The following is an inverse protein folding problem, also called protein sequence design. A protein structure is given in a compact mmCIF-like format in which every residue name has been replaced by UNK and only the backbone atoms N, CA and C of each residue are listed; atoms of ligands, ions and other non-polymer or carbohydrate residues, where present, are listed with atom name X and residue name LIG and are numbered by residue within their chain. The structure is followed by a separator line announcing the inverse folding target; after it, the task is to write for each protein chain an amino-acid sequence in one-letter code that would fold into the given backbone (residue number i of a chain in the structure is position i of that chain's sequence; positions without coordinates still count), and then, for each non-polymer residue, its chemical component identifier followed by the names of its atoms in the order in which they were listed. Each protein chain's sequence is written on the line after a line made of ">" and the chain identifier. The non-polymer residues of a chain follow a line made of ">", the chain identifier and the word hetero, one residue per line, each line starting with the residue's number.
data_IF_509638354913
#
_entry.id   IF_509638354913
#
_cell.length_a   1.000
_cell.length_b   1.000
_cell.length_c   1.000
_cell.angle_alpha   90.00
_cell.angle_beta   90.00
_cell.angle_gamma   90.00
#
_symmetry.space_group_name_H-M   'P 1'
#
loop_
_entity.id
_entity.type
_entity.pdbx_description
1 polymer ?
#
# COMPACT_ATOMS: atom_id res chain seq x y z
N UNK A 1 -75.10 -32.21 -40.30
CA UNK A 1 -74.74 -30.84 -39.41
C UNK A 1 -76.31 -30.54 -38.99
N UNK A 2 -76.48 -29.82 -37.61
CA UNK A 2 -77.70 -29.65 -37.40
C UNK A 2 -77.92 -28.46 -37.42
N UNK A 3 -78.61 -27.84 -37.50
CA UNK A 3 -78.95 -26.45 -37.17
C UNK A 3 -79.90 -26.01 -36.10
N UNK A 4 -80.19 -25.31 -35.05
CA UNK A 4 -80.96 -25.14 -34.38
C UNK A 4 -80.75 -23.47 -33.80
N UNK A 5 -82.34 -23.13 -34.45
CA UNK A 5 -82.44 -21.94 -34.21
C UNK A 5 -82.87 -21.67 -32.65
N UNK A 6 -82.67 -20.71 -31.53
CA UNK A 6 -82.07 -20.78 -30.16
C UNK A 6 -83.18 -19.16 -30.12
N UNK A 7 -83.90 -19.11 -28.79
CA UNK A 7 -84.69 -17.96 -28.46
C UNK A 7 -83.80 -16.99 -28.78
N UNK A 8 -83.81 -15.75 -29.22
CA UNK A 8 -83.09 -14.38 -29.28
C UNK A 8 -82.24 -14.17 -30.57
N UNK A 9 -82.40 -14.99 -31.40
CA UNK A 9 -81.85 -15.17 -32.57
C UNK A 9 -80.43 -15.99 -32.86
N UNK A 10 -79.97 -16.87 -32.05
CA UNK A 10 -78.74 -17.33 -31.77
C UNK A 10 -79.31 -18.70 -32.65
N UNK A 11 -77.78 -18.97 -33.28
CA UNK A 11 -77.90 -20.15 -34.26
C UNK A 11 -76.60 -20.97 -33.69
N UNK A 12 -76.86 -22.35 -33.53
CA UNK A 12 -76.29 -23.20 -33.11
C UNK A 12 -75.83 -24.31 -33.94
N UNK A 13 -74.56 -24.49 -34.99
CA UNK A 13 -73.91 -25.56 -35.78
C UNK A 13 -74.17 -26.48 -35.08
N UNK A 14 -74.40 -27.90 -34.78
CA UNK A 14 -73.87 -29.59 -33.84
C UNK A 14 -73.27 -30.20 -35.66
N UNK A 15 -71.84 -30.43 -35.58
CA UNK A 15 -71.46 -31.34 -36.15
C UNK A 15 -71.17 -32.56 -35.42
N UNK A 16 -71.55 -33.68 -35.87
CA UNK A 16 -71.18 -35.05 -34.98
C UNK A 16 -69.40 -35.38 -35.56
N UNK A 17 -68.75 -34.50 -36.51
CA UNK A 17 -67.33 -34.86 -37.02
C UNK A 17 -66.95 -33.75 -37.29
N UNK A 18 -65.21 -33.53 -37.60
CA UNK A 18 -64.90 -32.51 -37.93
C UNK A 18 -65.30 -31.26 -38.58
N UNK A 19 -65.18 -30.06 -38.31
CA UNK A 19 -65.94 -28.98 -39.36
C UNK A 19 -64.83 -28.55 -40.35
N UNK A 20 -64.68 -28.57 -41.51
CA UNK A 20 -63.69 -28.15 -42.69
C UNK A 20 -64.41 -26.87 -43.12
N UNK A 21 -63.10 -26.20 -42.81
CA UNK A 21 -64.17 -24.61 -43.65
C UNK A 21 -62.61 -23.60 -44.00
N UNK A 22 -62.61 -22.78 -45.08
CA UNK A 22 -61.18 -22.62 -45.51
C UNK A 22 -61.02 -21.51 -44.79
N UNK A 23 -61.76 -20.42 -44.01
CA UNK A 23 -62.30 -19.54 -43.03
C UNK A 23 -63.62 -19.42 -42.19
N UNK A 24 -62.77 -19.28 -40.81
CA UNK A 24 -63.92 -19.14 -40.16
C UNK A 24 -63.79 -17.52 -39.76
N UNK A 25 -64.47 -16.65 -39.69
CA UNK A 25 -64.55 -15.36 -39.24
C UNK A 25 -65.62 -15.18 -38.36
N UNK A 26 -64.76 -14.77 -37.25
CA UNK A 26 -65.97 -14.40 -35.91
C UNK A 26 -66.11 -13.01 -35.66
N UNK A 27 -67.01 -12.33 -35.34
CA UNK A 27 -66.93 -10.84 -35.24
C UNK A 27 -67.66 -10.15 -36.79
N UNK A 28 -67.45 -8.89 -36.58
CA UNK A 28 -67.99 -8.31 -37.75
C UNK A 28 -66.87 -6.56 -37.78
N UNK A 29 -66.05 -6.61 -38.98
CA UNK A 29 -65.62 -5.51 -39.11
C UNK A 29 -66.16 -4.32 -39.44
N UNK A 30 -65.65 -3.26 -38.61
CA UNK A 30 -66.28 -2.02 -38.46
C UNK A 30 -66.16 -1.39 -40.23
N UNK A 31 -67.32 -0.63 -40.30
CA UNK A 31 -66.92 0.37 -41.73
C UNK A 31 -66.32 1.86 -41.00
N UNK A 32 -65.53 2.86 -42.12
CA UNK A 32 -64.75 3.23 -41.75
C UNK A 32 -65.42 4.50 -41.27
N UNK A 33 -65.09 4.84 -39.40
CA UNK A 33 -65.86 6.08 -38.56
C UNK A 33 -66.37 4.93 -37.68
N UNK A 34 -66.97 3.74 -38.01
CA UNK A 34 -67.57 2.83 -36.76
C UNK A 34 -66.63 2.19 -36.14
N UNK A 35 -66.71 1.58 -34.59
CA UNK A 35 -66.47 0.06 -33.98
C UNK A 35 -66.72 -0.84 -34.93
N UNK A 36 -66.20 -1.86 -34.80
CA UNK A 36 -66.64 -3.51 -35.00
C UNK A 36 -66.95 -4.17 -34.28
N UNK A 37 -67.70 -5.41 -34.04
CA UNK A 37 -67.91 -6.00 -33.38
C UNK A 37 -67.13 -7.60 -32.82
N UNK A 38 -66.49 -7.43 -31.11
CA UNK A 38 -65.74 -8.33 -31.19
C UNK A 38 -65.80 -9.78 -31.59
N UNK A 39 -65.58 -10.71 -32.49
CA UNK A 39 -65.02 -12.10 -32.05
C UNK A 39 -64.51 -12.30 -31.02
N UNK A 40 -65.32 -13.83 -30.52
CA UNK A 40 -64.71 -14.89 -29.66
C UNK A 40 -64.60 -16.46 -30.16
N UNK A 41 -63.45 -17.26 -29.47
CA UNK A 41 -63.36 -18.41 -30.53
C UNK A 41 -63.30 -19.14 -29.05
N UNK A 42 -63.80 -19.98 -28.54
CA UNK A 42 -63.91 -21.06 -27.42
C UNK A 42 -63.99 -22.55 -27.60
N UNK A 43 -62.65 -22.85 -27.10
CA UNK A 43 -62.43 -24.86 -26.87
C UNK A 43 -63.13 -25.26 -25.12
N UNK A 44 -63.94 -25.69 -25.27
CA UNK A 44 -64.19 -26.41 -24.00
C UNK A 44 -63.82 -28.06 -23.92
N UNK A 45 -63.10 -28.09 -22.93
CA UNK A 45 -62.74 -29.11 -22.35
C UNK A 45 -64.10 -29.71 -21.29
N UNK A 46 -63.70 -30.98 -20.84
CA UNK A 46 -64.65 -31.68 -20.30
C UNK A 46 -63.76 -30.87 -18.19
N UNK A 47 -64.89 -30.74 -17.86
CA UNK A 47 -65.07 -30.22 -16.41
C UNK A 47 -64.17 -29.13 -16.45
N UNK A 48 -64.60 -28.09 -17.31
CA UNK A 48 -64.54 -26.51 -17.02
C UNK A 48 -63.15 -26.34 -18.02
N UNK A 49 -62.17 -27.41 -18.03
CA UNK A 49 -61.10 -26.40 -18.91
C UNK A 49 -61.72 -26.10 -20.49
N UNK A 50 -60.48 -24.76 -20.37
CA UNK A 50 -61.04 -24.39 -21.91
C UNK A 50 -59.79 -23.11 -22.49
N UNK A 51 -59.86 -23.22 -23.70
CA UNK A 51 -59.07 -22.39 -24.06
C UNK A 51 -60.03 -20.97 -25.19
N UNK A 52 -59.55 -19.96 -24.71
CA UNK A 52 -60.49 -18.80 -25.61
C UNK A 52 -59.70 -17.59 -25.96
N UNK A 53 -59.75 -17.45 -27.16
CA UNK A 53 -59.55 -16.29 -27.99
C UNK A 53 -60.54 -15.13 -28.06
N UNK A 54 -60.09 -13.82 -27.54
CA UNK A 54 -60.61 -12.84 -27.47
C UNK A 54 -60.40 -12.13 -28.26
N UNK A 55 -60.99 -11.60 -29.53
CA UNK A 55 -61.07 -10.31 -30.79
C UNK A 55 -60.99 -9.52 -29.98
N UNK A 56 -61.33 -9.10 -28.86
CA UNK A 56 -61.84 -7.33 -28.19
C UNK A 56 -59.98 -6.97 -27.85
N UNK A 57 -59.03 -7.81 -27.60
CA UNK A 57 -58.02 -7.30 -26.61
C UNK A 57 -56.91 -8.29 -27.09
N UNK A 58 -57.03 -9.51 -28.56
CA UNK A 58 -56.26 -9.99 -28.85
C UNK A 58 -55.66 -11.00 -27.87
N UNK A 59 -56.33 -11.01 -26.48
CA UNK A 59 -56.35 -11.84 -25.27
C UNK A 59 -55.80 -13.71 -26.03
N UNK A 60 -55.41 -14.44 -25.40
CA UNK A 60 -55.67 -16.36 -25.49
C UNK A 60 -55.74 -16.51 -23.61
N UNK A 61 -56.72 -16.73 -23.77
CA UNK A 61 -57.31 -17.42 -21.75
C UNK A 61 -57.53 -18.68 -22.08
N UNK A 62 -56.41 -19.15 -20.85
CA UNK A 62 -56.17 -20.75 -20.82
C UNK A 62 -56.54 -21.04 -19.11
N UNK A 63 -58.14 -21.75 -19.10
CA UNK A 63 -58.33 -22.39 -17.74
C UNK A 63 -58.00 -24.24 -17.75
N UNK A 64 -57.49 -24.38 -16.96
CA UNK A 64 -57.68 -25.27 -15.95
C UNK A 64 -59.31 -26.10 -15.34
N UNK A 65 -58.79 -27.20 -15.17
CA UNK A 65 -60.20 -28.21 -14.43
C UNK A 65 -61.09 -26.96 -13.35
N UNK A 66 -62.32 -26.81 -13.65
CA UNK A 66 -63.13 -25.72 -12.99
C UNK A 66 -63.11 -24.48 -13.16
N UNK A 67 -62.03 -24.17 -13.51
CA UNK A 67 -61.70 -22.63 -14.10
C UNK A 67 -60.25 -22.40 -13.32
N UNK A 68 -59.39 -23.47 -12.49
CA UNK A 68 -57.86 -23.48 -11.49
C UNK A 68 -56.93 -22.79 -12.61
N UNK A 69 -55.94 -21.83 -12.30
CA UNK A 69 -55.39 -22.26 -13.10
C UNK A 69 -55.12 -21.37 -13.91
N UNK A 70 -55.87 -20.29 -14.38
CA UNK A 70 -56.23 -19.25 -15.21
C UNK A 70 -55.47 -18.06 -15.61
N UNK A 71 -55.17 -18.38 -16.95
CA UNK A 71 -53.82 -17.86 -17.85
C UNK A 71 -54.21 -17.05 -18.48
N UNK A 72 -54.14 -16.17 -19.17
CA UNK A 72 -54.51 -15.13 -20.06
C UNK A 72 -53.13 -14.51 -20.63
N UNK A 73 -52.79 -14.80 -21.92
CA UNK A 73 -52.09 -14.53 -22.70
C UNK A 73 -52.70 -13.01 -23.60
N UNK A 74 -51.49 -12.36 -23.74
CA UNK A 74 -51.76 -10.76 -24.93
C UNK A 74 -50.53 -9.80 -24.80
N UNK A 75 -50.53 -9.38 -25.92
CA UNK A 75 -50.15 -8.37 -26.65
C UNK A 75 -49.88 -7.20 -25.35
N UNK A 76 -49.37 -6.52 -24.63
CA UNK A 76 -49.44 -4.76 -24.52
C UNK A 76 -47.93 -4.32 -24.37
N UNK A 77 -47.89 -2.89 -24.00
CA UNK A 77 -46.97 -2.03 -23.97
C UNK A 77 -45.66 -2.38 -22.52
N UNK A 78 -45.12 -2.67 -22.94
CA UNK A 78 -43.92 -3.00 -22.05
C UNK A 78 -43.17 -1.54 -21.58
N UNK A 79 -42.18 -2.60 -20.26
CA UNK A 79 -40.92 -0.94 -19.96
C UNK A 79 -40.02 -1.29 -20.78
N UNK A 80 -39.44 0.11 -20.99
CA UNK A 80 -38.32 0.05 -21.85
C UNK A 80 -37.05 -0.59 -21.53
N UNK A 81 -36.55 -1.39 -22.42
CA UNK A 81 -35.62 -2.52 -22.08
C UNK A 81 -33.76 -1.00 -22.45
N UNK A 82 -32.78 -1.90 -22.76
CA UNK A 82 -31.51 -1.36 -22.81
C UNK A 82 -31.14 -0.31 -23.68
N UNK A 83 -31.99 0.25 -24.89
CA UNK A 83 -32.42 0.43 -26.02
C UNK A 83 -31.82 2.20 -25.46
N UNK A 84 -31.88 2.58 -24.40
CA UNK A 84 -32.17 4.33 -23.92
C UNK A 84 -32.62 4.54 -25.48
N UNK A 85 -32.86 4.91 -26.15
CA UNK A 85 -33.17 5.64 -27.72
C UNK A 85 -35.13 5.67 -27.59
N UNK A 86 -35.73 6.63 -26.84
CA UNK A 86 -36.80 7.33 -26.56
C UNK A 86 -37.40 7.67 -25.53
N UNK A 87 -36.92 9.37 -25.11
CA UNK A 87 -37.05 9.99 -24.27
C UNK A 87 -35.81 9.93 -23.28
N UNK A 88 -35.63 11.36 -23.53
CA UNK A 88 -34.74 12.46 -22.52
C UNK A 88 -34.71 11.76 -20.75
N UNK A 89 -33.83 11.02 -20.24
CA UNK A 89 -33.62 10.98 -18.94
C UNK A 89 -34.57 9.38 -18.50
N UNK A 90 -34.93 8.77 -19.01
CA UNK A 90 -35.32 7.15 -19.19
C UNK A 90 -36.73 7.37 -18.44
N UNK A 91 -37.00 7.97 -18.80
CA UNK A 91 -38.99 8.54 -19.02
C UNK A 91 -39.29 7.86 -20.48
N UNK A 92 -40.47 6.46 -20.29
CA UNK A 92 -41.25 5.81 -21.15
C UNK A 92 -41.16 6.87 -22.42
N UNK A 93 -40.52 6.31 -23.65
CA UNK A 93 -41.05 7.03 -24.88
C UNK A 93 -42.41 6.71 -24.95
N UNK A 94 -43.34 7.40 -26.05
CA UNK A 94 -44.79 7.03 -25.64
C UNK A 94 -45.12 5.70 -26.62
N UNK A 95 -44.73 5.55 -27.21
CA UNK A 95 -45.20 3.51 -27.26
C UNK A 95 -43.85 2.65 -27.15
N UNK A 96 -43.67 2.13 -25.86
CA UNK A 96 -42.71 1.12 -25.38
C UNK A 96 -42.92 -0.42 -26.25
N UNK A 97 -41.68 -1.00 -26.29
CA UNK A 97 -41.85 -2.50 -27.31
C UNK A 97 -42.94 -3.39 -26.50
N UNK A 98 -43.59 -3.63 -27.46
CA UNK A 98 -44.96 -4.74 -27.67
C UNK A 98 -44.23 -6.25 -26.85
N UNK A 99 -44.50 -6.24 -25.51
CA UNK A 99 -44.34 -7.33 -24.28
C UNK A 99 -45.32 -8.35 -24.19
N UNK A 100 -45.23 -9.60 -24.35
CA UNK A 100 -45.99 -10.94 -23.66
C UNK A 100 -46.19 -10.23 -23.18
N UNK A 101 -47.77 -10.51 -22.13
CA UNK A 101 -47.97 -10.14 -21.26
C UNK A 101 -48.80 -11.18 -20.54
N UNK A 102 -48.61 -11.75 -19.27
CA UNK A 102 -49.51 -12.50 -19.03
C UNK A 102 -50.26 -12.47 -17.09
N UNK A 103 -51.24 -12.77 -17.39
CA UNK A 103 -52.48 -12.66 -15.79
C UNK A 103 -52.44 -14.03 -15.37
N UNK A 104 -52.43 -14.19 -14.14
CA UNK A 104 -52.99 -15.44 -13.75
C UNK A 104 -54.00 -14.91 -12.22
N UNK A 105 -54.38 -15.50 -11.76
CA UNK A 105 -54.92 -15.14 -10.44
C UNK A 105 -54.65 -15.65 -9.54
N UNK A 106 -54.52 -15.02 -8.22
CA UNK A 106 -53.89 -15.23 -7.00
C UNK A 106 -54.82 -16.18 -6.28
N UNK A 107 -54.36 -16.49 -4.76
CA UNK A 107 -55.31 -17.43 -3.95
C UNK A 107 -56.74 -16.52 -3.75
N UNK A 108 -56.77 -15.38 -4.15
CA UNK A 108 -58.19 -14.68 -3.54
C UNK A 108 -58.76 -14.23 -4.34
N UNK A 109 -58.29 -14.69 -6.15
CA UNK A 109 -59.32 -14.54 -7.46
C UNK A 109 -58.89 -13.16 -7.80
N UNK A 110 -57.68 -12.06 -7.26
CA UNK A 110 -57.03 -11.35 -7.95
C UNK A 110 -56.09 -10.90 -9.25
N UNK A 111 -56.50 -10.28 -9.67
CA UNK A 111 -55.28 -10.65 -11.45
C UNK A 111 -54.25 -10.70 -11.36
N UNK A 112 -53.00 -11.06 -11.66
CA UNK A 112 -51.55 -10.43 -10.96
C UNK A 112 -51.25 -10.75 -12.83
N UNK A 113 -50.27 -9.36 -12.95
CA UNK A 113 -50.40 -9.36 -14.40
C UNK A 113 -49.00 -9.61 -13.91
N UNK A 114 -48.25 -9.90 -15.40
CA UNK A 114 -46.65 -10.09 -15.11
C UNK A 114 -46.17 -10.43 -16.81
N UNK A 115 -44.93 -9.71 -16.98
CA UNK A 115 -43.95 -9.17 -18.33
C UNK A 115 -43.46 -10.09 -18.35
N UNK A 116 -43.29 -10.82 -19.75
CA UNK A 116 -41.84 -11.84 -19.72
C UNK A 116 -40.76 -11.03 -20.30
N UNK A 117 -39.43 -11.53 -19.46
CA UNK A 117 -38.42 -10.69 -20.53
C UNK A 117 -37.78 -10.95 -21.81
N UNK A 118 -37.30 -9.96 -22.46
CA UNK A 118 -36.81 -10.05 -23.90
C UNK A 118 -35.29 -9.96 -24.14
N UNK A 119 -34.56 -10.08 -24.74
CA UNK A 119 -33.10 -10.26 -24.71
C UNK A 119 -32.68 -8.35 -24.91
N UNK A 120 -33.71 -7.58 -25.28
CA UNK A 120 -33.19 -5.98 -25.23
C UNK A 120 -34.10 -5.37 -23.32
N UNK A 121 -34.17 -6.51 -22.49
CA UNK A 121 -34.13 -6.11 -21.09
C UNK A 121 -32.88 -5.77 -20.40
N UNK A 122 -32.01 -6.98 -20.49
CA UNK A 122 -30.16 -6.25 -20.18
C UNK A 122 -30.68 -6.60 -18.75
N UNK A 123 -28.92 -6.11 -18.21
CA UNK A 123 -28.84 -5.48 -16.84
C UNK A 123 -28.22 -4.24 -17.36
N UNK A 124 -28.24 -3.32 -16.30
CA UNK A 124 -27.45 -1.71 -16.47
C UNK A 124 -26.67 -1.56 -15.13
N UNK A 125 -25.53 -1.84 -15.46
CA UNK A 125 -24.39 -1.26 -14.34
C UNK A 125 -23.97 0.04 -14.15
N UNK A 126 -23.61 0.94 -13.15
CA UNK A 126 -22.60 1.65 -12.77
C UNK A 126 -21.66 2.03 -12.03
N UNK A 127 -20.43 2.52 -11.72
CA UNK A 127 -19.90 2.67 -10.90
C UNK A 127 -20.11 4.33 -10.45
N UNK A 128 -19.11 5.01 -9.63
CA UNK A 128 -19.09 5.73 -8.73
C UNK A 128 -18.70 7.45 -10.40
N UNK A 129 -18.47 7.03 -11.10
CA UNK A 129 -18.59 7.74 -12.35
C UNK A 129 -20.39 8.13 -12.86
N UNK A 130 -21.07 7.49 -12.33
CA UNK A 130 -22.38 7.52 -12.99
C UNK A 130 -23.05 6.81 -14.29
N UNK A 131 -21.86 6.98 -14.67
CA UNK A 131 -22.01 6.17 -16.02
C UNK A 131 -22.87 5.05 -16.41
N UNK A 132 -23.91 4.67 -17.52
CA UNK A 132 -24.74 3.29 -17.36
C UNK A 132 -24.22 2.92 -18.21
N UNK A 133 -23.34 1.78 -17.74
CA UNK A 133 -22.78 0.56 -18.65
C UNK A 133 -23.98 -0.65 -18.67
N UNK A 134 -24.75 -0.46 -20.14
CA UNK A 134 -25.92 -1.07 -20.94
C UNK A 134 -25.89 -2.11 -21.47
N UNK A 135 -26.34 -3.27 -20.91
CA UNK A 135 -25.73 -4.86 -21.35
C UNK A 135 -27.00 -5.66 -21.86
N UNK A 136 -27.04 -5.75 -23.07
CA UNK A 136 -28.40 -7.09 -23.52
C UNK A 136 -28.35 -8.26 -22.85
N UNK A 137 -29.70 -8.95 -22.58
CA UNK A 137 -29.72 -10.38 -22.02
C UNK A 137 -28.88 -11.09 -23.71
N UNK A 138 -28.00 -12.52 -22.86
CA UNK A 138 -27.30 -12.98 -23.50
C UNK A 138 -25.85 -12.55 -24.76
N UNK A 139 -25.70 -11.42 -23.86
CA UNK A 139 -24.29 -10.94 -24.26
C UNK A 139 -23.14 -10.76 -23.28
N UNK A 140 -21.99 -10.92 -23.65
CA UNK A 140 -20.64 -11.02 -23.16
C UNK A 140 -20.37 -9.87 -21.86
N UNK A 141 -20.03 -9.88 -20.76
CA UNK A 141 -20.18 -8.67 -20.27
C UNK A 141 -18.59 -8.94 -19.51
N UNK A 142 -17.66 -7.89 -19.41
CA UNK A 142 -16.13 -8.68 -19.28
C UNK A 142 -15.72 -7.55 -17.96
N UNK A 143 -15.86 -8.61 -16.94
CA UNK A 143 -15.28 -7.85 -15.32
C UNK A 143 -13.66 -8.27 -15.02
N UNK A 144 -12.66 -7.23 -15.62
CA UNK A 144 -11.54 -7.46 -14.92
C UNK A 144 -10.90 -5.97 -14.55
N UNK A 145 -9.50 -7.09 -13.43
CA UNK A 145 -8.72 -5.99 -13.09
C UNK A 145 -7.70 -5.80 -13.72
N UNK A 146 -7.35 -4.12 -13.68
CA UNK A 146 -7.00 -3.21 -14.60
C UNK A 146 -5.37 -3.83 -14.11
N UNK A 147 -4.39 -3.71 -15.70
CA UNK A 147 -2.99 -4.17 -15.16
C UNK A 147 -2.57 -5.70 -15.04
N UNK A 148 -3.98 -6.78 -15.39
CA UNK A 148 -3.49 -7.69 -15.00
C UNK A 148 -3.84 -8.92 -16.59
N UNK A 149 -3.13 -9.49 -17.34
CA UNK A 149 -3.45 -9.98 -18.54
C UNK A 149 -3.97 -11.85 -17.94
N UNK A 150 -4.53 -12.23 -19.01
CA UNK A 150 -4.63 -13.55 -18.98
C UNK A 150 -3.92 -14.31 -18.70
N UNK A 151 -2.67 -14.49 -18.92
CA UNK A 151 -1.68 -15.30 -18.51
C UNK A 151 -1.00 -15.27 -16.95
N UNK A 152 -0.86 -13.45 -16.39
CA UNK A 152 -0.90 -13.20 -15.19
C UNK A 152 -1.84 -13.73 -14.47
N UNK A 153 -3.09 -13.63 -14.47
CA UNK A 153 -4.38 -13.63 -13.89
C UNK A 153 -3.94 -15.42 -13.31
N UNK A 154 -3.49 -16.20 -14.05
CA UNK A 154 -3.47 -17.90 -14.20
C UNK A 154 -2.73 -18.08 -12.71
N UNK A 155 -1.48 -17.12 -12.79
CA UNK A 155 -0.46 -17.41 -11.43
C UNK A 155 -0.88 -16.26 -10.18
N UNK A 156 -1.95 -15.39 -10.43
CA UNK A 156 -2.10 -14.53 -9.74
C UNK A 156 -2.83 -15.11 -8.05
N UNK A 157 -1.67 -14.45 -7.13
CA UNK A 157 -2.16 -14.23 -5.74
C UNK A 157 -2.74 -14.16 -5.13
N UNK A 158 -3.90 -14.49 -4.63
CA UNK A 158 -4.65 -12.75 -4.12
C UNK A 158 -4.51 -13.18 -2.54
N UNK A 159 -4.67 -12.06 -2.02
CA UNK A 159 -4.67 -11.72 -0.27
C UNK A 159 -5.93 -11.69 0.12
N UNK A 160 -6.12 -12.57 0.83
CA UNK A 160 -7.69 -13.02 0.89
C UNK A 160 -8.11 -12.07 2.45
N UNK A 161 -9.37 -11.14 2.41
CA UNK A 161 -10.19 -10.77 3.05
C UNK A 161 -9.59 -9.38 3.16
N UNK A 162 -9.24 -8.92 1.90
CA UNK A 162 -8.63 -7.23 1.96
C UNK A 162 -10.27 -6.64 1.04
N UNK A 163 -10.38 -6.92 0.04
CA UNK A 163 -11.97 -6.68 -0.61
C UNK A 163 -13.14 -7.85 0.11
N UNK A 164 -14.30 -6.80 0.10
CA UNK A 164 -15.36 -6.94 0.65
C UNK A 164 -16.62 -6.43 -0.35
N UNK A 165 -17.46 -7.20 -0.76
CA UNK A 165 -19.16 -6.84 -1.04
C UNK A 165 -19.96 -7.38 -0.47
N UNK A 166 -20.59 -5.72 -0.25
CA UNK A 166 -21.37 -5.50 0.37
C UNK A 166 -23.07 -5.28 -0.26
N UNK A 167 -23.90 -5.58 -0.24
CA UNK A 167 -25.45 -5.26 -0.32
C UNK A 167 -25.88 -4.38 0.44
N UNK A 168 -26.22 -3.30 -0.11
CA UNK A 168 -27.36 -2.21 0.70
C UNK A 168 -28.57 -2.61 0.84
N UNK A 169 -29.19 -3.46 -0.15
CA UNK A 169 -31.05 -3.80 -0.18
C UNK A 169 -31.02 -2.72 -0.68
N UNK A 170 -31.40 -1.98 -1.50
CA UNK A 170 -31.32 -0.58 -2.54
C UNK A 170 -30.75 -1.18 -4.07
N UNK A 171 -30.09 -2.30 -4.18
CA UNK A 171 -29.98 -2.41 -5.58
C UNK A 171 -28.21 -1.57 -5.46
N UNK A 172 -27.34 -1.61 -4.92
CA UNK A 172 -26.16 -1.33 -4.59
C UNK A 172 -25.67 -2.17 -4.08
N UNK A 173 -23.99 -2.74 -4.75
CA UNK A 173 -22.83 -3.53 -4.31
C UNK A 173 -22.26 -2.85 -3.78
N UNK A 174 -21.70 -2.16 -2.22
CA UNK A 174 -20.29 -1.89 -2.15
C UNK A 174 -19.46 -2.80 -2.27
N UNK A 175 -18.21 -2.21 -3.36
CA UNK A 175 -17.13 -3.02 -3.28
C UNK A 175 -16.01 -2.24 -2.17
N UNK A 176 -15.68 -2.75 -1.09
CA UNK A 176 -14.82 -2.20 0.11
C UNK A 176 -13.24 -2.65 0.46
N UNK A 177 -12.66 -1.74 0.49
CA UNK A 177 -11.21 -2.24 0.94
C UNK A 177 -10.97 -2.46 2.36
N UNK A 178 -10.64 -3.56 3.22
CA UNK A 178 -10.11 -3.18 4.48
C UNK A 178 -9.48 -2.24 4.53
N UNK A 179 -9.58 -1.60 5.98
CA UNK A 179 -8.86 -0.54 6.49
C UNK A 179 -7.52 -1.16 6.90
N UNK A 180 -7.08 -2.53 7.84
CA UNK A 180 -5.97 -2.97 7.66
C UNK A 180 -5.95 -3.81 6.19
N UNK A 181 -4.81 -3.90 5.08
CA UNK A 181 -4.74 -4.06 4.09
C UNK A 181 -3.33 -5.26 4.50
N UNK A 182 -3.93 -6.68 4.13
CA UNK A 182 -3.02 -7.79 4.63
C UNK A 182 -2.11 -7.85 2.90
N UNK A 183 -0.98 -7.93 3.06
CA UNK A 183 -0.22 -8.19 2.09
C UNK A 183 1.08 -8.28 2.68
N UNK A 184 1.66 -9.40 1.51
CA UNK A 184 3.02 -9.59 2.39
C UNK A 184 4.17 -8.38 1.74
N UNK A 185 3.87 -7.83 0.61
CA UNK A 185 5.20 -6.82 0.39
C UNK A 185 4.19 -5.48 -0.44
N UNK A 186 4.57 -4.70 -0.44
CA UNK A 186 4.18 -3.39 -0.94
C UNK A 186 5.45 -2.74 -2.17
N UNK A 187 5.43 -2.93 -3.45
CA UNK A 187 5.86 -2.47 -4.44
C UNK A 187 5.42 -0.90 -4.90
N UNK A 188 6.46 0.10 -4.34
CA UNK A 188 5.83 1.28 -4.98
C UNK A 188 7.13 1.76 -5.21
N UNK A 189 6.96 3.24 -6.13
CA UNK A 189 7.90 4.10 -6.63
C UNK A 189 8.02 5.55 -5.99
N UNK A 190 7.02 5.81 -5.27
CA UNK A 190 6.65 6.72 -3.97
C UNK A 190 5.72 6.24 -2.99
N UNK A 191 5.68 6.17 -1.74
CA UNK A 191 5.13 6.22 -0.98
C UNK A 191 4.82 7.44 0.03
N UNK A 192 3.69 8.11 0.08
CA UNK A 192 3.13 9.75 0.21
C UNK A 192 2.28 8.79 1.78
N UNK A 193 3.10 8.87 2.44
CA UNK A 193 2.62 8.90 3.91
C UNK A 193 3.16 10.21 5.13
N UNK A 194 2.28 10.64 6.36
CA UNK A 194 2.19 11.33 7.05
C UNK A 194 3.05 10.54 7.92
N UNK A 195 2.99 9.30 8.09
CA UNK A 195 3.35 8.10 9.36
C UNK A 195 4.05 7.23 8.65
N UNK A 196 4.53 5.84 8.66
CA UNK A 196 5.10 4.49 8.13
C UNK A 196 5.85 4.06 9.51
N UNK A 197 4.87 3.50 10.25
CA UNK A 197 5.53 2.47 11.23
C UNK A 197 6.08 0.91 10.55
N UNK A 198 7.17 0.44 11.05
CA UNK A 198 7.40 -0.90 10.81
C UNK A 198 8.07 -1.40 11.80
N UNK A 199 7.53 -2.10 13.08
CA UNK A 199 7.65 -2.19 14.13
C UNK A 199 7.97 -1.57 15.09
N UNK A 200 8.86 -1.12 16.04
CA UNK A 200 9.28 -0.08 16.54
C UNK A 200 10.11 1.39 15.59
N UNK A 201 10.39 1.17 14.51
CA UNK A 201 10.88 2.09 13.75
C UNK A 201 9.04 3.17 12.84
N UNK A 202 9.70 4.60 13.42
CA UNK A 202 8.66 5.36 12.51
C UNK A 202 9.74 6.69 11.81
N UNK A 203 8.69 6.83 10.43
CA UNK A 203 9.32 7.44 9.28
C UNK A 203 8.23 8.30 9.52
N UNK A 204 8.22 9.95 9.85
CA UNK A 204 7.42 10.96 9.59
C UNK A 204 8.22 12.04 9.15
N UNK A 205 7.27 13.42 9.43
CA UNK A 205 8.08 14.36 8.99
C UNK A 205 9.17 14.88 9.90
N UNK A 206 9.45 14.31 10.84
CA UNK A 206 10.27 14.74 11.77
C UNK A 206 11.86 13.74 11.21
N UNK A 207 11.71 12.63 10.68
CA UNK A 207 12.72 12.13 10.20
C UNK A 207 12.72 10.59 10.62
N UNK A 208 13.50 9.91 10.92
CA UNK A 208 13.72 8.85 11.37
C UNK A 208 13.92 8.56 12.88
N UNK A 209 12.99 7.56 13.32
CA UNK A 209 12.89 7.31 14.81
C UNK A 209 12.64 5.97 15.59
N UNK A 210 13.51 4.91 15.74
CA UNK A 210 13.58 3.48 16.49
C UNK A 210 13.60 3.71 17.67
N UNK A 211 11.68 3.27 18.04
CA UNK A 211 11.91 3.66 19.38
C UNK A 211 12.48 2.62 20.63
N UNK A 212 12.91 3.26 21.54
CA UNK A 212 14.07 2.68 22.37
C UNK A 212 13.45 1.72 22.91
N UNK A 213 13.86 0.30 23.75
CA UNK A 213 13.39 -0.74 24.47
C UNK A 213 13.64 -0.34 25.79
N UNK A 214 12.58 -1.01 26.51
CA UNK A 214 12.90 -1.14 28.01
C UNK A 214 13.72 -0.13 28.58
N UNK A 215 13.34 1.20 28.37
CA UNK A 215 13.30 2.40 28.98
C UNK A 215 15.06 2.80 28.29
N UNK A 216 15.44 2.45 27.31
CA UNK A 216 16.28 3.23 26.35
C UNK A 216 16.40 4.65 25.46
N UNK A 217 16.71 5.11 25.40
CA UNK A 217 16.51 6.82 24.92
C UNK A 217 16.72 5.81 23.51
N UNK A 218 15.72 6.31 22.58
CA UNK A 218 15.41 6.23 21.45
C UNK A 218 16.67 6.72 20.19
N UNK A 219 16.80 5.74 19.06
CA UNK A 219 18.01 6.28 17.96
C UNK A 219 17.28 7.08 17.09
N UNK A 220 17.79 7.91 16.63
CA UNK A 220 17.15 8.88 15.58
C UNK A 220 17.78 9.89 14.83
N UNK A 221 17.18 9.42 13.59
CA UNK A 221 17.79 10.51 12.41
C UNK A 221 16.32 11.68 11.98
N UNK A 222 16.92 13.02 12.75
CA UNK A 222 15.72 14.08 12.34
C UNK A 222 16.96 15.15 11.77
N UNK A 223 16.22 16.64 10.94
CA UNK A 223 16.83 17.58 10.76
C UNK A 223 17.71 17.93 11.55
N UNK A 224 18.08 17.33 12.67
CA UNK A 224 18.83 18.31 13.93
C UNK A 224 20.59 17.35 14.06
N UNK A 225 20.10 15.77 13.00
CA UNK A 225 21.35 15.12 12.79
C UNK A 225 20.84 13.59 13.89
N UNK A 226 22.05 12.77 13.90
CA UNK A 226 21.78 12.06 14.17
C UNK A 226 22.23 11.51 16.10
N UNK A 227 20.90 11.51 16.85
CA UNK A 227 21.14 10.67 17.57
C UNK A 227 21.00 9.34 17.89
N UNK A 228 22.21 8.76 18.62
CA UNK A 228 22.52 7.27 18.84
C UNK A 228 21.74 6.61 20.21
N UNK A 229 20.80 7.58 21.23
CA UNK A 229 20.49 7.31 22.32
C UNK A 229 21.06 6.51 23.17
N UNK A 230 22.41 7.30 23.02
CA UNK A 230 23.77 6.40 23.94
C UNK A 230 24.32 5.15 24.10
N UNK A 231 23.85 4.58 22.99
CA UNK A 231 24.10 3.00 22.20
C UNK A 231 25.55 3.66 21.84
N UNK A 232 26.38 2.36 22.21
CA UNK A 232 27.99 2.01 21.49
C UNK A 232 27.68 1.89 19.86
N UNK A 233 28.31 3.03 19.20
CA UNK A 233 28.76 2.48 18.00
C UNK A 233 29.89 2.19 17.94
N UNK A 234 29.88 0.81 16.64
CA UNK A 234 30.80 -0.35 16.79
C UNK A 234 30.92 -0.62 14.82
N UNK A 235 31.95 -1.01 14.55
CA UNK A 235 32.48 -1.15 13.33
C UNK A 235 32.60 0.43 12.76
N UNK A 236 33.25 1.07 13.49
CA UNK A 236 33.75 2.31 12.76
C UNK A 236 35.14 1.87 11.90
N UNK A 237 35.02 2.37 11.01
CA UNK A 237 36.96 2.50 10.73
C UNK A 237 37.49 3.43 11.15
N UNK A 238 39.18 3.47 10.96
CA UNK A 238 39.43 4.47 11.13
C UNK A 238 39.33 5.50 9.67
N UNK A 239 39.52 6.95 10.94
CA UNK A 239 39.01 7.81 9.92
C UNK A 239 39.78 8.21 8.77
N UNK A 240 39.82 8.60 8.20
CA UNK A 240 40.99 9.27 7.12
C UNK A 240 40.60 10.52 6.45
N UNK A 241 39.77 11.34 6.75
CA UNK A 241 39.13 12.42 5.95
C UNK A 241 39.06 13.33 7.38
N UNK A 242 39.46 14.66 7.81
CA UNK A 242 39.15 15.93 9.02
C UNK A 242 37.83 15.33 9.53
N UNK A 243 36.84 15.17 8.62
CA UNK A 243 35.11 15.09 9.27
C UNK A 243 34.82 13.53 9.73
N UNK A 244 35.87 12.98 9.60
CA UNK A 244 35.54 11.39 10.00
C UNK A 244 35.25 11.09 11.07
N UNK A 245 34.49 10.36 11.87
CA UNK A 245 34.93 9.97 13.32
C UNK A 245 36.29 9.36 13.39
N UNK A 246 36.48 9.58 14.70
CA UNK A 246 37.62 8.48 15.01
C UNK A 246 37.65 7.71 16.04
N UNK A 247 37.83 6.53 15.54
CA UNK A 247 37.59 4.99 16.29
C UNK A 247 38.68 4.90 17.32
N UNK A 248 38.21 4.00 18.16
CA UNK A 248 39.03 3.79 19.57
C UNK A 248 40.53 2.87 19.03
N UNK A 249 40.70 2.60 18.29
CA UNK A 249 41.70 2.72 17.62
C UNK A 249 43.06 3.42 16.89
N UNK A 250 42.28 4.15 17.07
CA UNK A 250 43.17 5.75 16.98
C UNK A 250 43.33 6.44 17.83
N UNK A 251 42.61 6.58 18.81
CA UNK A 251 42.80 7.36 20.28
C UNK A 251 43.33 6.24 21.18
N UNK A 252 43.87 5.09 20.84
CA UNK A 252 44.63 4.45 21.33
C UNK A 252 46.10 4.26 21.03
N UNK A 253 46.46 4.78 19.76
CA UNK A 253 47.89 4.90 18.90
C UNK A 253 48.48 6.47 19.52
N UNK A 254 47.45 7.42 19.61
CA UNK A 254 47.92 8.58 19.97
C UNK A 254 47.91 8.51 21.82
N UNK A 255 47.14 7.84 22.89
CA UNK A 255 47.81 7.53 23.76
C UNK A 255 48.91 7.27 24.15
N UNK A 256 49.78 5.86 23.37
CA UNK A 256 50.66 5.55 23.35
C UNK A 256 51.94 6.59 22.81
N UNK A 257 51.23 7.38 21.94
CA UNK A 257 52.58 8.23 21.16
C UNK A 257 52.67 9.55 22.48
N UNK A 258 51.72 9.85 22.92
CA UNK A 258 51.88 10.92 24.12
C UNK A 258 52.58 10.14 25.23
N UNK A 259 52.20 8.83 25.87
CA UNK A 259 53.17 8.18 27.06
C UNK A 259 54.81 8.13 26.78
N UNK A 260 54.86 7.93 25.31
CA UNK A 260 56.34 7.66 24.52
C UNK A 260 56.52 9.34 24.70
N UNK A 261 56.46 10.31 24.80
CA UNK A 261 56.55 11.63 24.94
C UNK A 261 56.95 12.24 25.90
N UNK A 262 56.08 11.47 26.69
CA UNK A 262 56.03 11.53 28.46
C UNK A 262 57.46 11.27 28.86
N UNK A 263 57.50 9.97 28.56
CA UNK A 263 58.91 9.24 28.58
C UNK A 263 60.57 9.83 28.48
N UNK A 264 60.12 9.92 27.37
CA UNK A 264 61.74 11.23 26.51
C UNK A 264 61.65 12.43 27.30
N UNK A 265 60.26 13.62 27.94
CA UNK A 265 60.74 14.21 28.14
C UNK A 265 61.22 14.07 29.82
N UNK A 266 61.00 13.48 30.64
CA UNK A 266 61.07 12.90 31.78
C UNK A 266 62.50 12.64 32.01
N UNK A 267 62.95 11.40 31.01
CA UNK A 267 64.72 11.21 30.61
C UNK A 267 65.28 12.56 30.33
N UNK A 268 64.46 13.68 29.91
CA UNK A 268 65.74 14.98 29.58
C UNK A 268 65.83 15.55 30.30
N UNK A 269 64.78 15.34 31.36
CA UNK A 269 65.24 16.29 32.89
C UNK A 269 65.98 15.85 33.77
N UNK A 270 66.00 14.11 34.08
CA UNK A 270 67.17 13.77 34.65
C UNK A 270 68.35 13.86 33.92
N UNK A 271 68.50 13.98 32.56
CA UNK A 271 70.06 14.19 31.83
C UNK A 271 70.22 15.36 32.25
N UNK A 272 69.10 16.50 32.64
CA UNK A 272 69.66 17.77 32.98
C UNK A 272 70.37 17.66 34.61
N UNK A 273 69.77 17.07 35.38
CA UNK A 273 69.83 17.17 36.73
C UNK A 273 70.99 16.31 36.92
N UNK A 274 71.40 15.32 36.05
CA UNK A 274 72.80 14.04 35.68
C UNK A 274 73.80 15.36 35.66
N UNK A 275 73.70 16.48 34.78
CA UNK A 275 74.43 17.18 33.97
C UNK A 275 74.75 18.08 35.28
N UNK A 276 73.76 19.02 35.85
CA UNK A 276 73.93 19.72 36.64
C UNK A 276 74.54 19.38 38.46
N UNK A 277 74.51 18.20 38.95
CA UNK A 277 75.07 17.74 39.45
C UNK A 277 76.63 16.62 39.69
N UNK A 278 77.48 17.35 38.39
CA UNK A 278 78.87 17.18 38.00
C UNK A 278 79.66 18.35 38.36
N UNK A 279 80.58 17.71 39.82
CA UNK A 279 81.28 18.57 40.39
C UNK A 279 82.08 19.33 39.29
N UNK A 280 82.43 20.65 39.80
CA UNK A 280 83.59 21.76 39.09
C UNK A 280 84.76 21.62 39.66
N UNK A 281 85.92 21.95 39.05
CA UNK A 281 87.26 22.15 39.15
C UNK A 281 87.07 23.85 39.92
N UNK A 282 87.83 23.39 41.14
CA UNK A 282 88.26 24.69 42.23
C UNK A 282 89.72 25.51 42.09
N UNK A 283 90.48 24.72 41.89
CA UNK A 283 92.02 25.21 41.95
C UNK A 283 92.43 25.53 40.19
N UNK A 284 93.20 26.17 40.05
CA UNK A 284 94.17 27.12 38.90
C UNK A 284 94.67 26.35 38.57
N UNK A 285 94.84 26.70 37.03
CA UNK A 285 95.81 25.55 36.31
C UNK A 285 95.13 23.81 35.76
N UNK A 286 94.22 23.33 36.51
CA UNK A 286 93.61 22.11 36.53
C UNK A 286 92.43 21.60 35.74
N UNK A 287 92.85 20.74 35.25
CA UNK A 287 91.59 19.96 34.09
C UNK A 287 91.09 18.87 35.06
N UNK A 288 90.11 18.37 34.85
CA UNK A 288 89.26 17.32 35.50
C UNK A 288 88.14 16.80 35.29
N UNK A 289 87.74 15.46 35.40
CA UNK A 289 86.55 14.98 35.36
C UNK A 289 85.70 14.53 35.91
N UNK A 290 84.37 14.76 35.60
CA UNK A 290 83.34 13.94 36.76
C UNK A 290 82.00 13.87 36.00
N UNK A 291 81.40 12.93 37.02
CA UNK A 291 80.48 11.82 36.73
C UNK A 291 79.04 11.93 37.76
N UNK A 292 78.06 12.48 36.93
CA UNK A 292 76.48 12.89 37.85
C UNK A 292 75.67 11.89 37.37
N UNK A 293 74.57 11.58 38.47
CA UNK A 293 73.13 10.94 37.92
C UNK A 293 72.27 11.40 38.23
N UNK A 294 70.88 11.33 37.60
CA UNK A 294 69.86 11.79 37.27
C UNK A 294 68.56 11.02 37.63
N UNK A 295 67.77 11.62 38.69
CA UNK A 295 66.47 10.74 38.17
C UNK A 295 64.72 11.79 38.72
N UNK A 296 64.39 11.49 37.62
CA UNK A 296 63.25 12.09 37.27
C UNK A 296 61.98 11.41 36.85
N UNK A 297 60.99 11.46 37.42
CA UNK A 297 59.53 10.62 36.75
C UNK A 297 59.65 9.48 36.34
N UNK A 298 60.44 8.84 37.25
CA UNK A 298 60.94 7.20 36.85
C UNK A 298 61.20 7.05 35.87
N UNK A 299 62.74 7.68 35.31
CA UNK A 299 63.32 7.74 34.28
C UNK A 299 64.87 8.02 34.75
N UNK A 300 65.95 7.65 34.81
CA UNK A 300 67.11 8.20 35.24
C UNK A 300 68.18 8.55 33.82
N UNK A 301 69.15 8.84 34.16
CA UNK A 301 70.61 9.59 33.33
C UNK A 301 72.06 9.16 34.11
N UNK A 302 72.45 9.40 33.31
CA UNK A 302 73.88 9.46 33.57
C UNK A 302 74.44 10.55 32.74
N UNK A 303 75.71 11.42 33.36
CA UNK A 303 76.61 12.28 32.63
C UNK A 303 77.61 12.81 33.04
N UNK A 304 78.38 12.53 32.18
CA UNK A 304 80.29 12.87 32.17
C UNK A 304 80.55 14.40 31.82
N UNK A 305 81.58 15.23 32.81
CA UNK A 305 81.89 16.48 32.40
C UNK A 305 83.19 16.47 32.37
N UNK A 306 83.74 17.44 31.85
CA UNK A 306 85.05 17.95 31.91
C UNK A 306 84.89 19.41 32.24
N UNK A 307 85.89 20.19 33.27
CA UNK A 307 86.12 21.20 33.64
C UNK A 307 87.60 21.65 33.69
N UNK A 308 87.97 22.78 33.49
CA UNK A 308 89.15 23.62 33.56
C UNK A 308 88.91 24.94 34.32
N UNK A 309 90.39 25.10 34.93
CA UNK A 309 90.42 26.62 35.33
C UNK A 309 91.60 27.26 34.74
N UNK A 310 91.96 28.02 34.26
CA UNK A 310 93.15 28.91 33.52
C UNK A 310 94.43 29.23 34.82
N UNK A 311 95.34 29.30 34.81
CA UNK A 311 96.53 29.11 35.86
C UNK A 311 96.38 30.81 36.60
N UNK A 312 95.59 31.79 35.91
CA UNK A 312 95.70 33.04 36.81
C UNK A 312 93.99 32.87 37.56
N UNK A 313 93.69 32.37 37.59
CA UNK A 313 92.00 31.41 38.24
C UNK A 313 91.10 32.37 37.95
N UNK A 314 91.24 33.23 36.89
CA UNK A 314 90.14 34.50 36.39
C UNK A 314 89.48 33.81 34.87
N UNK A 315 89.34 32.41 34.40
CA UNK A 315 88.18 31.70 33.63
C UNK A 315 88.09 30.29 34.54
N UNK A 316 87.19 30.26 34.02
CA UNK A 316 86.36 28.42 34.36
C UNK A 316 85.73 28.22 33.14
N UNK A 317 86.08 27.09 32.50
CA UNK A 317 85.17 26.25 31.38
C UNK A 317 84.72 24.83 31.72
N UNK A 318 83.62 24.42 31.20
CA UNK A 318 82.74 22.93 31.67
C UNK A 318 82.32 23.20 30.11
N UNK A 319 82.58 21.45 30.00
CA UNK A 319 81.77 21.06 29.21
C UNK A 319 81.15 19.79 29.75
N UNK A 320 80.35 18.83 29.20
CA UNK A 320 79.32 17.28 29.48
C UNK A 320 78.76 16.93 28.56
N UNK A 321 78.75 15.81 28.90
CA UNK A 321 77.51 15.10 28.10
C UNK A 321 76.49 14.28 28.65
N UNK A 322 75.70 14.06 28.31
CA UNK A 322 74.60 13.13 29.41
C UNK A 322 73.86 11.57 28.49
N UNK A 323 73.39 10.58 28.70
CA UNK A 323 73.02 9.83 28.11
C UNK A 323 71.67 9.60 29.62
N UNK A 324 70.34 9.13 28.74
CA UNK A 324 69.50 8.19 29.75
C UNK A 324 68.89 7.37 29.59
N UNK A 325 68.05 6.68 30.14
CA UNK A 325 66.93 5.36 29.85
C UNK A 325 65.92 5.22 28.86
N UNK A 326 66.07 6.56 28.36
CA UNK A 326 65.20 6.90 26.77
C UNK A 326 66.58 6.67 25.72
N UNK A 327 67.48 6.36 25.94
CA UNK A 327 68.84 6.82 25.13
C UNK A 327 68.87 7.96 24.25
N UNK A 328 68.14 9.23 25.22
CA UNK A 328 68.61 10.34 24.26
C UNK A 328 70.00 11.28 25.14
N UNK A 329 70.83 11.80 24.17
CA UNK A 329 72.00 12.07 24.10
C UNK A 329 71.65 14.04 24.71
N UNK A 330 72.03 14.40 25.81
CA UNK A 330 72.18 15.77 26.18
C UNK A 330 73.59 16.25 26.28
N UNK A 331 73.80 17.41 25.86
CA UNK A 331 75.02 17.93 25.47
C UNK A 331 75.39 19.36 26.01
N UNK A 332 75.95 19.91 27.23
CA UNK A 332 76.22 20.98 27.52
C UNK A 332 77.55 21.84 27.83
N UNK A 333 78.02 23.10 27.32
CA UNK A 333 79.16 23.58 27.99
C UNK A 333 78.65 25.15 28.25
N UNK A 334 79.55 25.83 29.08
CA UNK A 334 79.15 27.04 29.42
C UNK A 334 81.22 27.46 30.19
N UNK A 335 81.10 28.69 30.19
CA UNK A 335 82.64 29.50 30.50
C UNK A 335 82.00 30.94 31.23
N UNK A 336 82.57 30.71 32.09
CA UNK A 336 82.94 31.39 33.97
C UNK A 336 83.97 32.64 33.78
N UNK A 337 84.10 33.68 33.85
CA UNK A 337 85.10 34.71 34.06
C UNK A 337 84.60 35.22 35.72
N UNK A 338 85.56 35.41 36.33
CA UNK A 338 85.89 36.03 37.67
C UNK A 338 87.09 36.92 38.19
N UNK A 339 86.79 38.57 39.09
CA UNK A 339 88.16 38.80 39.19
C UNK A 339 88.01 39.07 40.81
#
# INVERSE_FOLDING_TARGET
>A
MIVKQEAGGKVTFATTADLKADTVTVGEKGEPGKDGKDGTIGVNGKDGSAVVINGKDGSIGLNGKDGANGLTLKGADGAQGVNGQDGKDGLPGQNGETRLVYETKDKDGNTKTNQVANLDDGLIFTGNNGELNRHKLNTLVTVKGEGVDKDQSAAFQSASGNINVKADGNGTLEVQLAKDVKVDSVTANTVNATTVTAGNTTVNTDGITIGGSNGAAPVSLTGSGLNNGGNRITNVAPGVADTDAVNVGQLKRLGGDMAAIGKKAYAGVAGAIAQSSIPQVTRPGVTGFGVGGGHYGGQSAVAIGMSSMSDGGNWIIKGNVSTNTNGTVGIGAGALYQW
#
